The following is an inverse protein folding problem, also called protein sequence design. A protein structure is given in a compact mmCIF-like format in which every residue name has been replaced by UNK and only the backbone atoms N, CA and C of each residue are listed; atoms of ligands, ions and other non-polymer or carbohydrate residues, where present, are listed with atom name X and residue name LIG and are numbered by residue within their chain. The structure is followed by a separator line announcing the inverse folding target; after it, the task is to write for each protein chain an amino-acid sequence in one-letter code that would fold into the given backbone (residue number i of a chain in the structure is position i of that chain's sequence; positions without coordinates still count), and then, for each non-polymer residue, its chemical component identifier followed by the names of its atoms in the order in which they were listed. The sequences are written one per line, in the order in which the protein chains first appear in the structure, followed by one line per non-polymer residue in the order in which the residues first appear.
data_IF_191091347416
#
_entry.id   IF_191091347416
#
_cell.length_a   1.000
_cell.length_b   1.000
_cell.length_c   1.000
_cell.angle_alpha   90.00
_cell.angle_beta   90.00
_cell.angle_gamma   90.00
#
_symmetry.space_group_name_H-M   'P 1'
#
loop_
_entity.id
_entity.type
_entity.pdbx_description
1 polymer ?
#
# COMPACT_ATOMS: atom_id res chain seq x y z
N UNK A 1 -11.14 -24.39 -5.22
CA UNK A 1 -12.10 -23.25 -3.95
C UNK A 1 -11.54 -21.61 -3.71
N UNK A 2 -12.06 -20.74 -4.33
CA UNK A 2 -11.70 -19.41 -4.55
C UNK A 2 -12.63 -18.82 -3.61
N UNK A 3 -11.78 -18.79 -2.18
CA UNK A 3 -12.26 -18.01 -0.96
C UNK A 3 -12.29 -16.08 -1.40
N UNK A 4 -13.10 -15.78 -2.26
CA UNK A 4 -13.44 -14.60 -3.09
C UNK A 4 -13.65 -13.83 -1.61
N UNK A 5 -13.29 -12.76 -1.69
CA UNK A 5 -13.42 -12.44 0.04
C UNK A 5 -15.01 -11.92 0.05
N UNK A 6 -15.58 -12.05 1.13
CA UNK A 6 -16.38 -10.97 1.92
C UNK A 6 -16.48 -9.75 1.37
N UNK A 7 -17.30 -9.19 0.67
CA UNK A 7 -17.89 -7.50 0.86
C UNK A 7 -16.49 -6.59 -0.07
N UNK A 8 -17.32 -6.65 -1.22
CA UNK A 8 -17.31 -5.78 -2.21
C UNK A 8 -16.99 -3.88 -1.79
N UNK A 9 -17.01 -3.95 -0.43
CA UNK A 9 -17.02 -2.20 -0.07
C UNK A 9 -15.48 -2.36 0.71
N UNK A 10 -15.39 -3.59 0.75
CA UNK A 10 -13.54 -3.50 1.47
C UNK A 10 -12.09 -2.78 0.34
N UNK A 11 -12.82 -3.33 -1.16
CA UNK A 11 -12.52 -2.70 -2.33
C UNK A 11 -12.49 -1.14 -2.18
N UNK A 12 -13.48 -1.05 -2.75
CA UNK A 12 -13.81 0.04 -2.68
C UNK A 12 -13.45 1.07 -1.84
N UNK A 13 -13.40 0.56 -0.84
CA UNK A 13 -13.24 1.78 0.28
C UNK A 13 -11.51 1.89 0.05
N UNK A 14 -10.90 0.63 0.06
CA UNK A 14 -9.37 0.86 -0.43
C UNK A 14 -9.12 2.19 -1.75
N UNK A 15 -9.79 1.90 -2.54
CA UNK A 15 -9.72 2.28 -3.94
C UNK A 15 -10.20 4.25 -3.92
N UNK A 16 -10.79 4.30 -2.99
CA UNK A 16 -11.30 5.85 -2.82
C UNK A 16 -10.18 6.86 -1.88
N UNK A 17 -9.11 5.59 -0.97
CA UNK A 17 -8.73 5.85 0.37
C UNK A 17 -7.27 6.67 -0.55
N UNK A 18 -6.90 5.23 -1.09
CA UNK A 18 -5.88 5.47 -2.37
C UNK A 18 -5.64 6.62 -3.43
N UNK A 19 -6.80 6.70 -4.09
CA UNK A 19 -6.98 7.96 -5.01
C UNK A 19 -7.06 9.58 -4.11
N UNK A 20 -6.95 9.52 -3.30
CA UNK A 20 -6.94 10.73 -2.26
C UNK A 20 -5.35 11.03 -1.86
N UNK A 21 -4.93 9.91 -1.47
CA UNK A 21 -3.33 9.82 -1.03
C UNK A 21 -2.48 10.24 -2.64
N UNK A 22 -3.11 9.23 -3.66
CA UNK A 22 -2.11 9.59 -5.00
C UNK A 22 -2.26 10.86 -5.32
N UNK A 23 -3.13 11.19 -5.11
CA UNK A 23 -3.42 12.96 -6.04
C UNK A 23 -2.70 13.53 -4.98
N UNK A 24 -2.11 13.35 -3.99
CA UNK A 24 -1.17 14.56 -3.21
C UNK A 24 -0.02 14.20 -3.54
N UNK A 25 0.70 12.62 -3.71
CA UNK A 25 1.66 12.25 -3.67
C UNK A 25 2.51 12.97 -5.65
N UNK A 26 0.84 12.80 -6.50
CA UNK A 26 1.34 12.89 -8.13
C UNK A 26 2.33 14.33 -7.96
N UNK A 27 2.13 14.88 -7.16
CA UNK A 27 2.72 16.60 -7.48
C UNK A 27 3.83 16.64 -6.51
N UNK A 28 4.83 15.61 -6.00
CA UNK A 28 5.70 15.25 -5.31
C UNK A 28 7.03 14.84 -6.62
N UNK A 29 6.06 13.44 -7.04
CA UNK A 29 6.89 13.15 -8.22
C UNK A 29 7.59 14.02 -9.20
N UNK A 30 7.53 15.13 -9.13
CA UNK A 30 8.71 16.01 -10.68
C UNK A 30 10.00 15.67 -10.45
N UNK A 31 10.22 14.61 -11.18
CA UNK A 31 11.45 14.42 -12.07
C UNK A 31 11.49 12.92 -12.73
N UNK A 32 10.26 12.20 -12.98
CA UNK A 32 10.36 10.53 -13.18
C UNK A 32 11.35 9.96 -13.32
N UNK A 33 12.00 9.65 -11.93
CA UNK A 33 12.67 8.84 -11.57
C UNK A 33 11.64 8.35 -10.85
N UNK A 34 12.11 6.13 -10.31
CA UNK A 34 11.49 5.54 -9.28
C UNK A 34 11.74 6.20 -8.00
N UNK A 35 10.37 6.35 -7.57
CA UNK A 35 10.80 6.75 -5.55
C UNK A 35 11.38 5.19 -4.88
N UNK A 36 12.62 5.47 -5.21
CA UNK A 36 13.01 4.32 -4.72
C UNK A 36 12.75 3.98 -3.11
N UNK A 37 12.95 4.94 -2.24
CA UNK A 37 12.34 4.89 -0.94
C UNK A 37 10.55 4.06 -0.81
N UNK A 38 9.81 4.64 -1.83
CA UNK A 38 8.68 3.45 -2.30
C UNK A 38 8.66 2.20 -2.89
N UNK A 39 9.82 2.04 -3.30
CA UNK A 39 10.17 0.37 -3.86
C UNK A 39 10.37 -0.02 -2.63
N UNK A 40 11.12 0.44 -2.04
CA UNK A 40 11.64 -0.56 -0.37
C UNK A 40 10.47 -0.53 0.69
N UNK A 41 9.56 0.22 0.73
CA UNK A 41 8.81 -0.07 2.00
C UNK A 41 7.70 -1.17 0.70
N UNK A 42 7.36 -0.88 -0.25
CA UNK A 42 6.89 -2.36 -1.23
C UNK A 42 7.64 -3.76 -0.93
N UNK A 43 8.77 -3.41 -0.85
CA UNK A 43 9.32 -4.76 -0.91
C UNK A 43 9.02 -5.48 0.45
N UNK A 44 9.21 -4.50 1.69
CA UNK A 44 9.06 -4.70 3.00
C UNK A 44 7.55 -5.29 3.04
N UNK A 45 6.89 -4.58 2.35
CA UNK A 45 5.32 -5.00 2.03
C UNK A 45 4.89 -6.52 1.92
N UNK A 46 5.73 -6.38 0.75
CA UNK A 46 5.60 -7.94 -0.14
C UNK A 46 6.08 -9.14 0.74
N UNK A 47 7.40 -8.83 1.46
CA UNK A 47 7.89 -9.30 2.29
C UNK A 47 6.83 -10.43 3.72
N UNK A 48 6.36 -9.35 4.12
CA UNK A 48 5.73 -9.07 5.24
C UNK A 48 4.49 -10.13 4.92
N UNK A 49 3.87 -9.94 3.89
CA UNK A 49 2.41 -9.57 3.43
C UNK A 49 2.56 -11.76 3.14
N UNK A 50 3.42 -11.82 2.36
CA UNK A 50 4.13 -13.16 2.25
C UNK A 50 3.76 -14.62 3.12
N UNK A 51 3.96 -14.10 4.61
CA UNK A 51 3.71 -14.98 6.22
C UNK A 51 2.56 -14.51 6.54
N UNK A 52 1.83 -13.71 6.19
CA UNK A 52 0.12 -13.99 6.96
C UNK A 52 -0.84 -14.35 5.86
N UNK A 53 -1.53 -14.55 6.98
CA UNK A 53 -2.96 -15.06 5.29
C UNK A 53 -3.86 -14.04 4.71
N UNK A 54 -4.37 -14.19 3.97
CA UNK A 54 -5.87 -13.53 3.06
C UNK A 54 -5.68 -13.06 4.33
N UNK A 55 -6.52 -13.39 5.18
CA UNK A 55 -7.96 -12.53 5.86
C UNK A 55 -6.99 -11.33 7.14
N UNK A 56 -5.77 -11.87 7.53
CA UNK A 56 -5.34 -11.10 8.07
C UNK A 56 -4.46 -9.70 7.49
N UNK A 57 -3.95 -9.56 5.79
CA UNK A 57 -3.68 -8.73 4.81
C UNK A 57 -4.94 -7.97 4.47
N UNK A 58 -6.31 -8.47 4.45
CA UNK A 58 -7.11 -7.73 4.31
C UNK A 58 -7.75 -6.59 5.60
N UNK A 59 -7.77 -7.29 6.66
CA UNK A 59 -7.65 -6.23 8.01
C UNK A 59 -6.98 -5.19 7.98
N UNK A 60 -5.36 -5.83 7.93
CA UNK A 60 -4.24 -4.65 7.20
C UNK A 60 -4.66 -3.32 6.65
N UNK A 61 -5.32 -3.55 5.07
CA UNK A 61 -5.47 -2.86 4.09
C UNK A 61 -6.60 -2.17 4.67
N UNK A 62 -7.72 -3.07 5.29
CA UNK A 62 -8.77 -1.73 5.76
C UNK A 62 -8.45 -0.48 7.22
N UNK A 63 -7.59 -1.41 7.53
CA UNK A 63 -7.20 -0.43 8.62
C UNK A 63 -6.24 0.79 8.40
N UNK A 64 -5.26 0.62 6.89
CA UNK A 64 -4.71 1.85 6.21
C UNK A 64 -5.43 2.67 5.44
N UNK A 65 -5.97 2.25 4.95
CA UNK A 65 -7.39 2.99 4.38
C UNK A 65 -8.37 3.84 5.00
N UNK A 66 -8.68 3.06 6.07
CA UNK A 66 -9.20 4.03 7.21
C UNK A 66 -8.52 5.20 8.05
N UNK A 67 -7.32 4.70 7.92
CA UNK A 67 -6.47 6.13 8.47
C UNK A 67 -6.07 7.24 7.16
N UNK A 68 -5.98 6.48 6.23
CA UNK A 68 -6.09 7.16 4.71
C UNK A 68 -6.83 8.53 4.84
N UNK A 69 -8.13 7.64 5.21
CA UNK A 69 -9.68 8.97 4.73
C UNK A 69 -9.56 9.91 6.13
N UNK A 70 -8.84 9.97 6.89
CA UNK A 70 -8.15 11.43 7.50
C UNK A 70 -7.48 11.80 7.70
N UNK A 71 -6.68 11.41 6.37
CA UNK A 71 -5.15 12.29 5.63
C UNK A 71 -3.96 11.22 6.68
N UNK A 72 -2.90 11.11 5.63
CA UNK A 72 -1.38 10.54 5.81
C UNK A 72 -0.69 11.75 5.86
N UNK A 73 0.51 12.02 6.46
CA UNK A 73 1.63 12.72 6.08
C UNK A 73 2.96 12.11 5.56
N UNK A 74 2.38 11.74 4.55
CA UNK A 74 3.66 11.45 3.61
C UNK A 74 4.55 11.67 3.03
N UNK A 75 4.28 13.19 3.36
CA UNK A 75 5.63 13.67 2.95
C UNK A 75 6.81 14.25 4.84
N UNK A 76 5.85 14.15 5.26
CA UNK A 76 6.29 14.19 6.86
C UNK A 76 7.26 13.16 7.36
N UNK A 77 8.42 12.20 7.27
CA UNK A 77 9.38 11.01 7.71
C UNK A 77 9.10 10.56 8.86
N UNK A 78 9.25 12.28 9.73
CA UNK A 78 9.14 12.17 11.22
C UNK A 78 7.75 11.76 12.02
N UNK A 79 6.19 12.02 10.92
CA UNK A 79 5.20 11.44 11.57
C UNK A 79 5.39 10.02 11.45
N UNK A 80 5.32 9.24 12.31
CA UNK A 80 5.05 7.48 12.54
C UNK A 80 3.66 7.39 13.01
N UNK A 81 3.17 6.27 12.31
CA UNK A 81 2.20 5.62 12.50
C UNK A 81 2.08 3.96 12.91
N UNK A 82 1.31 3.83 13.71
CA UNK A 82 1.42 2.22 14.18
C UNK A 82 -0.22 1.79 14.16
N UNK A 83 -0.14 0.27 13.61
CA UNK A 83 -1.70 -0.66 13.11
C UNK A 83 -1.96 -1.57 14.16
N UNK A 84 -2.87 -1.62 14.78
CA UNK A 84 -3.78 -2.81 15.28
C UNK A 84 -3.40 -4.02 14.76
N UNK A 85 -3.58 -4.33 13.47
CA UNK A 85 -3.40 -5.29 12.75
C UNK A 85 -1.64 -5.77 12.75
N UNK A 86 -0.56 -4.75 12.63
CA UNK A 86 0.51 -5.11 12.21
C UNK A 86 1.68 -4.38 12.88
N UNK A 87 2.63 -5.11 13.78
CA UNK A 87 3.25 -4.64 14.48
C UNK A 87 4.57 -3.97 14.15
N UNK A 88 4.72 -2.68 14.30
CA UNK A 88 5.93 -2.06 13.85
C UNK A 88 5.47 -0.14 13.99
N UNK A 89 6.28 0.20 13.69
CA UNK A 89 5.63 2.29 13.19
C UNK A 89 6.17 2.28 11.76
N UNK A 90 5.37 2.61 11.29
CA UNK A 90 5.25 3.25 9.78
C UNK A 90 5.19 4.54 9.41
N UNK A 91 5.85 5.28 8.62
CA UNK A 91 5.18 6.37 8.08
C UNK A 91 4.71 6.35 6.84
N UNK A 92 4.37 7.80 6.71
CA UNK A 92 2.96 8.21 5.59
C UNK A 92 2.81 7.00 4.19
N UNK A 93 4.33 7.52 4.13
CA UNK A 93 4.34 6.74 2.61
C UNK A 93 4.74 5.39 2.96
N UNK A 94 4.82 4.36 4.12
CA UNK A 94 5.22 3.54 4.30
C UNK A 94 4.13 2.67 4.02
N UNK A 95 2.38 3.54 4.99
CA UNK A 95 1.60 2.87 4.98
C UNK A 95 0.56 2.60 3.27
N UNK A 96 1.11 3.95 2.54
CA UNK A 96 0.76 3.83 1.07
C UNK A 96 1.42 2.82 0.27
N UNK A 97 2.68 1.92 0.90
CA UNK A 97 3.38 1.28 0.15
C UNK A 97 2.13 0.40 0.41
N UNK A 98 2.09 -0.03 1.83
CA UNK A 98 1.45 -1.50 2.17
C UNK A 98 -0.15 -1.37 1.81
N UNK A 99 -0.72 -0.08 1.81
CA UNK A 99 -2.19 -0.24 1.27
C UNK A 99 -2.15 -0.42 -0.44
N UNK A 100 -1.23 0.13 -0.50
CA UNK A 100 -1.09 -0.25 -2.88
C UNK A 100 -0.63 -1.99 -2.53
N UNK A 101 0.71 -2.66 -2.11
CA UNK A 101 0.69 -3.71 -2.32
C UNK A 101 -0.39 -4.73 -1.57
N UNK A 102 -0.76 -4.48 -0.85
CA UNK A 102 -1.97 -4.89 -0.29
C UNK A 102 -3.25 -5.23 -1.30
N UNK A 103 -3.70 -4.00 -1.99
CA UNK A 103 -4.62 -3.96 -2.79
C UNK A 103 -4.33 -4.95 -4.32
N UNK A 104 -3.06 -4.77 -4.37
CA UNK A 104 -2.50 -5.45 -5.69
C UNK A 104 -2.26 -7.35 -5.47
N UNK A 105 -2.24 -7.90 -4.58
CA UNK A 105 -2.50 -9.07 -4.08
C UNK A 105 -3.94 -9.25 -3.81
N UNK A 106 -5.19 -8.96 -3.48
CA UNK A 106 -6.32 -9.12 -4.13
C UNK A 106 -7.07 -8.97 -5.34
N UNK A 107 -6.13 -7.76 -6.02
CA UNK A 107 -6.85 -7.61 -7.55
C UNK A 107 -5.06 -7.06 -8.07
N UNK A 108 -4.60 -8.28 -8.79
CA UNK A 108 -3.61 -8.32 -9.76
C UNK A 108 -3.46 -7.24 -10.76
N UNK A 109 -4.74 -7.05 -11.31
CA UNK A 109 -5.14 -5.88 -12.14
C UNK A 109 -5.65 -4.70 -11.90
N UNK A 110 -6.37 -4.51 -10.77
CA UNK A 110 -6.58 -3.07 -10.18
C UNK A 110 -5.91 -2.26 -10.24
N UNK A 111 -6.28 -0.95 -10.74
CA UNK A 111 -5.24 0.13 -10.71
C UNK A 111 -5.27 0.55 -9.19
N UNK A 112 -4.26 0.94 -7.79
CA UNK A 112 -4.74 1.24 -6.78
C UNK A 112 -4.84 2.56 -6.90
N UNK A 113 -4.39 3.80 -7.53
CA UNK A 113 -4.86 5.39 -7.67
C UNK A 113 -3.48 5.95 -7.18
N UNK A 114 -2.70 5.32 -6.66
CA UNK A 114 -1.82 6.17 -6.05
C UNK A 114 -0.58 6.49 -6.69
N UNK A 115 -0.46 6.51 -7.66
CA UNK A 115 0.56 6.65 -8.75
C UNK A 115 1.82 5.91 -8.34
N UNK A 116 1.75 4.53 -7.78
CA UNK A 116 3.03 4.08 -7.30
C UNK A 116 3.00 2.97 -7.89
N UNK A 117 2.41 2.41 -9.42
CA UNK A 117 2.87 1.47 -10.14
C UNK A 117 3.90 0.63 -10.35
N UNK A 118 4.90 1.94 -11.29
CA UNK A 118 5.93 1.83 -11.53
C UNK A 118 7.01 1.19 -10.48
N UNK A 119 6.99 1.72 -9.37
CA UNK A 119 7.37 1.15 -7.93
C UNK A 119 7.19 -0.19 -7.51
N UNK A 120 5.74 -0.03 -7.62
CA UNK A 120 5.36 -1.86 -7.34
C UNK A 120 6.03 -2.82 -8.23
N UNK A 121 6.13 -2.53 -9.37
CA UNK A 121 6.70 -3.20 -10.32
C UNK A 121 8.46 -3.74 -10.03
N UNK A 122 8.97 -2.59 -9.92
CA UNK A 122 10.14 -2.55 -9.69
C UNK A 122 9.88 -3.47 -8.46
N UNK A 123 9.50 -2.93 -7.11
CA UNK A 123 9.65 -3.94 -5.61
C UNK A 123 9.28 -5.35 -6.26
N UNK A 124 8.43 -5.61 -6.88
CA UNK A 124 8.28 -7.05 -7.61
C UNK A 124 9.31 -7.99 -8.28
N UNK A 125 9.67 -6.98 -9.27
CA UNK A 125 10.74 -7.31 -9.77
C UNK A 125 12.05 -7.96 -9.06
N UNK A 126 12.52 -6.90 -8.50
CA UNK A 126 13.62 -6.90 -7.52
C UNK A 126 13.44 -8.38 -6.66
N UNK A 127 11.97 -8.28 -5.59
CA UNK A 127 11.73 -9.52 -5.08
C UNK A 127 11.76 -11.23 -5.48
N UNK A 128 11.53 -11.17 -7.06
CA UNK A 128 12.02 -12.48 -7.44
C UNK A 128 13.79 -12.80 -8.59
N UNK A 129 14.24 -11.92 -8.25
CA UNK A 129 15.66 -11.79 -8.11
C UNK A 129 16.66 -12.42 -6.86
N UNK A 130 15.59 -11.96 -5.71
CA UNK A 130 16.09 -13.01 -4.58
C UNK A 130 15.98 -14.32 -4.51
#
# INVERSE_FOLDING_TARGET
MLKRFPDHQAGEMAEEALTRIGHEEMRAAVDGGLRMDAVMYMQAALDRFATLDQAKVGQIVMEIALLGRNGLEINKPAVRYTLKNLEGEFSGLALLAYMHVGFRMFDPKGDAGTGLDREYEAAVKMRRQR
#
